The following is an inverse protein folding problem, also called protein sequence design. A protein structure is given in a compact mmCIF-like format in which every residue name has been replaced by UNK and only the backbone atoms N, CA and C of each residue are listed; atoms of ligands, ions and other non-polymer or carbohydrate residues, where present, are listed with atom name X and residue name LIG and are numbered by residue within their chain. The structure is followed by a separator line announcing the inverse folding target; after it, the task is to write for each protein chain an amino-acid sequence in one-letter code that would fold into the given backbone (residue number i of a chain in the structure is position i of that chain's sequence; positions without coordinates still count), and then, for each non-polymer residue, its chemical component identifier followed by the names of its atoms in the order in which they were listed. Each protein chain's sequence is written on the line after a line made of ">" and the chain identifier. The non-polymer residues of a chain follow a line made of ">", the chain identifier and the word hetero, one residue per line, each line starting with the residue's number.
data_IF_523853923609
#
_entry.id   IF_523853923609
#
_cell.length_a   1.000
_cell.length_b   1.000
_cell.length_c   1.000
_cell.angle_alpha   90.00
_cell.angle_beta   90.00
_cell.angle_gamma   90.00
#
_symmetry.space_group_name_H-M   'P 1'
#
loop_
_entity.id
_entity.type
_entity.pdbx_description
1 polymer ?
#
# COMPACT_ATOMS: atom_id res chain seq x y z
N UNK A 1 18.04 8.11 21.36
CA UNK A 1 17.06 7.19 20.15
C UNK A 1 17.55 8.19 18.97
N UNK A 2 17.18 7.61 17.34
CA UNK A 2 17.62 8.21 16.32
C UNK A 2 16.38 8.45 15.70
N UNK A 3 15.93 9.63 15.25
CA UNK A 3 14.09 10.26 14.80
C UNK A 3 14.17 9.06 14.42
N UNK A 4 12.61 7.87 14.28
CA UNK A 4 12.50 7.09 13.09
C UNK A 4 11.33 8.16 12.29
N UNK A 5 11.04 9.16 12.59
CA UNK A 5 9.91 9.62 12.08
C UNK A 5 10.46 10.75 10.48
N UNK A 6 10.26 10.28 9.42
CA UNK A 6 10.34 11.02 8.41
C UNK A 6 9.24 11.67 7.78
N UNK A 7 9.12 13.01 7.34
CA UNK A 7 8.30 13.53 7.12
C UNK A 7 8.11 13.29 5.05
N UNK A 8 6.78 12.96 5.47
CA UNK A 8 6.26 12.49 4.34
C UNK A 8 5.29 13.02 3.45
N UNK A 9 6.11 13.92 2.39
CA UNK A 9 5.64 15.51 2.11
C UNK A 9 4.88 15.38 1.12
N UNK A 10 4.31 14.10 0.17
CA UNK A 10 3.32 13.62 -0.62
C UNK A 10 1.80 13.52 0.09
N UNK A 11 1.77 12.58 1.56
CA UNK A 11 0.67 12.36 2.25
C UNK A 11 0.02 13.73 2.76
N UNK A 12 1.38 14.81 3.28
CA UNK A 12 1.25 16.01 4.51
C UNK A 12 0.50 16.93 3.04
N UNK A 13 0.66 16.88 2.22
CA UNK A 13 0.53 17.84 1.06
C UNK A 13 -1.01 17.55 0.75
N UNK A 14 -1.55 15.99 0.55
CA UNK A 14 -2.88 15.75 0.47
C UNK A 14 -3.77 16.34 1.59
N UNK A 15 -2.95 15.91 3.10
CA UNK A 15 -4.15 16.55 3.95
C UNK A 15 -4.21 17.73 4.62
N UNK A 16 -2.90 18.99 3.66
CA UNK A 16 -3.34 20.36 3.93
C UNK A 16 -4.10 20.83 2.62
N UNK A 17 -4.33 19.82 1.65
CA UNK A 17 -5.22 20.75 0.29
C UNK A 17 -6.70 20.36 0.83
N UNK A 18 -6.47 19.78 1.55
CA UNK A 18 -8.16 18.94 2.27
C UNK A 18 -8.52 19.67 3.53
N UNK A 19 -7.77 19.84 3.75
CA UNK A 19 -8.09 21.53 5.13
C UNK A 19 -8.89 22.01 5.22
N UNK A 20 -9.67 22.01 5.88
CA UNK A 20 -11.22 23.13 6.15
C UNK A 20 -11.73 23.16 5.01
N UNK A 21 -11.56 21.57 3.65
CA UNK A 21 -12.86 21.23 3.32
C UNK A 21 -13.63 20.74 3.97
N UNK A 22 -15.22 20.86 2.98
CA UNK A 22 -16.39 20.33 3.75
C UNK A 22 -16.55 18.49 2.81
N UNK A 23 -15.29 18.03 3.55
CA UNK A 23 -15.01 16.21 2.84
C UNK A 23 -14.32 15.64 4.48
N UNK A 24 -14.53 14.61 4.63
CA UNK A 24 -14.06 13.72 5.68
C UNK A 24 -12.65 13.12 5.13
N UNK A 25 -11.29 13.07 6.04
CA UNK A 25 -10.07 12.93 5.41
C UNK A 25 -10.07 11.38 6.00
N UNK A 26 -9.86 10.89 5.19
CA UNK A 26 -9.56 9.28 5.70
C UNK A 26 -8.22 8.78 5.15
N UNK A 27 -7.52 8.27 6.31
CA UNK A 27 -6.01 7.54 6.16
C UNK A 27 -6.35 6.54 6.04
N UNK A 28 -6.34 5.73 5.09
CA UNK A 28 -6.46 3.75 4.78
C UNK A 28 -4.55 3.24 4.78
N UNK A 29 -4.55 2.16 5.39
CA UNK A 29 -2.87 1.68 4.81
C UNK A 29 -3.01 0.40 6.22
N UNK A 30 -1.55 -0.52 5.71
CA UNK A 30 -1.41 -1.50 6.67
C UNK A 30 -1.20 -1.02 7.55
N UNK A 31 -1.65 -2.09 8.68
CA UNK A 31 -0.50 -1.43 10.44
C UNK A 31 0.84 -1.22 10.69
N UNK A 32 1.39 -0.35 10.89
CA UNK A 32 2.45 -0.27 10.81
C UNK A 32 3.21 1.05 9.93
N UNK A 33 2.15 1.33 9.12
CA UNK A 33 2.66 1.94 7.42
C UNK A 33 2.83 3.61 8.13
N UNK A 34 2.34 3.36 9.38
CA UNK A 34 2.94 5.41 9.53
C UNK A 34 2.00 6.73 9.63
N UNK A 35 0.48 5.65 9.63
CA UNK A 35 -0.87 6.76 9.61
C UNK A 35 -1.29 7.76 10.71
N UNK A 36 -0.93 7.08 11.99
CA UNK A 36 -1.17 7.89 13.37
C UNK A 36 0.38 8.79 13.42
N UNK A 37 1.58 8.99 12.61
CA UNK A 37 2.12 9.84 12.58
C UNK A 37 2.32 10.61 11.61
N UNK A 38 2.05 9.93 10.64
CA UNK A 38 0.86 11.51 9.99
C UNK A 38 0.11 12.09 10.54
N UNK A 39 -0.92 12.00 10.81
CA UNK A 39 -1.41 12.50 11.72
C UNK A 39 -1.16 13.71 12.83
N UNK A 40 -0.10 13.00 13.47
CA UNK A 40 0.72 13.29 15.12
C UNK A 40 1.29 14.70 13.88
N UNK A 41 1.96 14.43 12.53
CA UNK A 41 3.04 15.49 11.74
C UNK A 41 2.05 16.73 11.50
N UNK A 42 0.94 16.42 11.06
CA UNK A 42 -0.23 17.47 10.60
C UNK A 42 -1.01 18.16 12.11
N UNK A 43 -0.91 17.44 13.53
CA UNK A 43 -1.06 18.32 14.59
C UNK A 43 -0.02 19.37 14.62
N UNK A 44 1.04 18.48 14.46
CA UNK A 44 2.40 20.16 14.96
C UNK A 44 1.85 21.38 13.59
N UNK A 45 1.71 20.41 12.52
CA UNK A 45 1.66 21.88 11.37
C UNK A 45 0.32 22.91 12.05
N UNK A 46 -0.85 22.20 12.17
CA UNK A 46 -2.08 22.80 12.81
C UNK A 46 -1.59 23.97 13.61
N UNK A 47 -0.90 23.51 14.82
CA UNK A 47 -0.39 24.05 15.99
C UNK A 47 0.86 25.31 15.60
N UNK A 48 1.54 25.21 14.56
CA UNK A 48 2.68 25.97 13.80
C UNK A 48 1.58 27.09 13.30
N UNK A 49 0.77 26.66 12.67
CA UNK A 49 -0.47 27.49 11.72
C UNK A 49 -1.23 28.70 12.91
N UNK A 50 -0.98 28.12 14.30
CA UNK A 50 -1.67 29.22 15.33
C UNK A 50 -3.00 28.84 15.88
N UNK A 51 -3.09 27.46 15.53
CA UNK A 51 -4.32 26.54 16.30
C UNK A 51 -4.37 26.02 17.48
N UNK A 52 -5.04 25.97 18.67
CA UNK A 52 -4.85 26.59 19.67
C UNK A 52 -4.76 24.98 20.07
N UNK A 53 -4.10 24.73 21.00
CA UNK A 53 -4.25 23.43 21.21
C UNK A 53 -5.77 22.78 21.83
N UNK A 54 -6.50 23.53 22.13
CA UNK A 54 -7.78 23.34 22.45
C UNK A 54 -9.23 22.66 21.94
N UNK A 55 -8.80 23.08 20.32
CA UNK A 55 -9.75 22.86 19.28
C UNK A 55 -8.97 21.72 18.19
N UNK A 56 -7.53 21.15 18.71
CA UNK A 56 -7.19 19.39 18.30
C UNK A 56 -7.55 18.84 18.97
N UNK A 57 -8.74 17.50 18.85
CA UNK A 57 -9.06 16.84 19.73
C UNK A 57 -8.59 15.67 19.05
N UNK A 58 -7.68 14.86 19.34
CA UNK A 58 -7.21 13.61 19.30
C UNK A 58 -7.43 12.39 20.04
N UNK A 59 -8.26 11.37 19.46
CA UNK A 59 -8.66 10.05 19.99
C UNK A 59 -7.74 8.89 19.43
N UNK A 60 -6.97 8.22 20.27
CA UNK A 60 -6.70 7.25 19.56
C UNK A 60 -7.14 5.74 19.85
N UNK A 61 -7.70 4.88 19.68
CA UNK A 61 -8.82 4.10 20.22
C UNK A 61 -7.88 2.29 20.38
N UNK A 62 -6.40 2.21 20.13
CA UNK A 62 -5.58 1.57 21.11
C UNK A 62 -5.35 2.04 22.17
N UNK A 63 -5.68 2.92 22.80
CA UNK A 63 -5.23 3.30 24.02
C UNK A 63 -6.27 3.32 25.03
N UNK A 64 -6.20 2.29 26.20
CA UNK A 64 -6.51 2.46 26.79
C UNK A 64 -7.66 2.95 27.47
N UNK A 65 -7.21 4.81 27.51
CA UNK A 65 -7.67 5.37 28.22
C UNK A 65 -9.25 6.14 27.45
N UNK A 66 -9.19 5.54 26.19
CA UNK A 66 -10.32 5.51 25.65
C UNK A 66 -11.31 4.54 25.24
N UNK A 67 -10.93 3.43 25.51
CA UNK A 67 -11.67 2.13 25.57
C UNK A 67 -13.46 2.45 25.60
N UNK A 68 -14.08 3.27 27.14
CA UNK A 68 -15.35 3.40 26.76
C UNK A 68 -15.57 4.24 25.85
N UNK A 69 -15.35 4.93 24.71
CA UNK A 69 -15.52 5.47 23.98
C UNK A 69 -15.23 4.19 22.59
N UNK A 70 -15.20 3.32 22.71
CA UNK A 70 -15.99 2.39 21.88
C UNK A 70 -17.00 2.27 21.21
N UNK A 71 -18.31 3.00 22.31
CA UNK A 71 -19.34 3.21 21.83
C UNK A 71 -19.84 4.08 21.42
N UNK A 72 -20.21 4.05 20.26
CA UNK A 72 -20.47 5.72 19.00
C UNK A 72 -20.86 6.74 19.75
N UNK A 73 -22.38 6.40 20.96
CA UNK A 73 -23.18 7.45 21.17
C UNK A 73 -22.06 8.31 22.68
N UNK A 74 -21.03 7.09 23.23
CA UNK A 74 -20.23 7.73 24.26
C UNK A 74 -19.22 8.40 23.34
N UNK A 75 -18.90 8.18 22.25
CA UNK A 75 -17.69 8.86 21.28
C UNK A 75 -18.82 10.01 20.91
N UNK A 76 -19.14 10.14 20.38
CA UNK A 76 -20.06 11.20 19.81
C UNK A 76 -20.33 12.06 21.33
N UNK A 77 -20.92 11.99 22.47
CA UNK A 77 -20.95 13.21 23.40
C UNK A 77 -19.83 13.40 24.18
N UNK A 78 -18.55 12.72 24.00
CA UNK A 78 -17.22 13.03 24.28
C UNK A 78 -17.17 13.91 23.08
N UNK A 79 -16.70 14.29 21.99
CA UNK A 79 -16.97 14.83 21.07
C UNK A 79 -17.19 16.06 21.07
N UNK A 80 -18.39 16.35 21.55
CA UNK A 80 -19.03 17.36 21.68
C UNK A 80 -18.73 18.47 22.83
N UNK A 81 -18.45 17.48 23.76
CA UNK A 81 -17.77 17.59 24.74
C UNK A 81 -16.91 18.99 25.03
N UNK A 82 -15.94 18.57 23.87
CA UNK A 82 -14.62 19.21 23.42
C UNK A 82 -14.41 20.18 22.72
N UNK A 83 -15.63 20.41 21.43
CA UNK A 83 -15.41 21.58 20.53
C UNK A 83 -15.88 22.80 21.27
N UNK A 84 -15.43 23.85 20.39
CA UNK A 84 -15.97 24.76 20.71
C UNK A 84 -16.61 25.43 19.32
N UNK A 85 -18.14 25.61 19.28
CA UNK A 85 -18.98 26.04 18.01
C UNK A 85 -18.26 27.19 17.41
N UNK A 86 -17.80 28.64 18.50
CA UNK A 86 -17.52 29.39 17.96
C UNK A 86 -16.43 29.51 16.67
N UNK A 87 -15.43 28.27 16.95
CA UNK A 87 -14.15 28.35 15.98
C UNK A 87 -14.05 26.74 15.36
N UNK A 88 -12.91 27.09 14.26
CA UNK A 88 -12.85 25.67 13.83
C UNK A 88 -12.19 24.50 14.78
N UNK A 89 -12.65 23.22 14.70
CA UNK A 89 -12.07 22.22 15.31
C UNK A 89 -11.66 20.92 14.39
N UNK A 90 -10.57 20.74 14.57
CA UNK A 90 -9.71 19.73 13.98
C UNK A 90 -9.66 18.17 14.82
N UNK A 91 -10.95 17.34 14.36
CA UNK A 91 -10.49 16.09 15.13
C UNK A 91 -10.04 14.96 14.51
N UNK A 92 -9.40 13.90 15.08
CA UNK A 92 -8.57 13.22 14.49
C UNK A 92 -9.38 11.78 15.42
N UNK A 93 -9.74 11.36 14.60
CA UNK A 93 -10.24 9.52 15.12
C UNK A 93 -9.31 8.19 14.61
N UNK A 94 -7.97 7.87 15.02
CA UNK A 94 -7.26 6.87 15.02
C UNK A 94 -7.32 5.48 14.94
N UNK A 95 -7.61 4.64 14.47
CA UNK A 95 -7.95 3.74 14.40
C UNK A 95 -9.81 3.14 14.72
N UNK A 96 -10.21 4.23 14.22
CA UNK A 96 -11.81 4.14 14.01
C UNK A 96 -12.60 3.33 13.79
N UNK A 97 -12.44 1.86 13.36
CA UNK A 97 -12.61 0.51 13.29
C UNK A 97 -12.84 0.17 14.68
N UNK A 98 -12.28 0.93 15.64
CA UNK A 98 -12.67 -0.43 16.91
C UNK A 98 -13.59 0.38 17.70
N UNK A 99 -14.59 0.87 17.17
CA UNK A 99 -15.72 1.81 17.58
C UNK A 99 -16.59 1.07 17.03
N UNK A 100 -17.90 0.54 17.84
CA UNK A 100 -18.88 0.27 16.87
C UNK A 100 -20.26 1.04 16.36
N UNK A 101 -20.34 0.69 15.09
CA UNK A 101 -21.52 1.68 14.55
C UNK A 101 -20.50 3.19 14.45
N UNK A 102 -19.33 3.09 13.85
CA UNK A 102 -18.61 4.29 13.96
C UNK A 102 -19.30 5.00 12.70
N UNK A 103 -19.90 4.93 11.52
CA UNK A 103 -20.43 5.77 10.94
C UNK A 103 -21.40 6.48 11.16
N UNK A 104 -22.28 6.26 11.92
CA UNK A 104 -23.20 7.26 12.54
C UNK A 104 -22.49 8.30 13.44
N UNK A 105 -21.48 8.08 13.81
CA UNK A 105 -20.49 9.22 15.06
C UNK A 105 -20.02 10.14 14.02
N UNK A 106 -19.35 9.33 12.45
CA UNK A 106 -18.69 10.22 11.87
C UNK A 106 -19.43 11.18 11.14
N UNK A 107 -20.61 10.55 10.55
CA UNK A 107 -21.68 11.34 10.27
C UNK A 107 -22.14 12.33 10.67
N UNK A 108 -22.55 11.93 11.75
CA UNK A 108 -23.04 13.37 12.86
C UNK A 108 -21.95 14.20 13.05
N UNK A 109 -20.74 13.94 13.49
CA UNK A 109 -19.43 15.43 12.98
C UNK A 109 -19.62 15.68 11.63
N UNK A 110 -19.73 15.12 10.69
CA UNK A 110 -19.00 15.49 9.38
C UNK A 110 -20.48 16.97 8.87
N UNK A 111 -21.24 16.56 9.56
CA UNK A 111 -22.23 17.80 9.27
C UNK A 111 -22.59 19.36 10.07
N UNK A 112 -21.19 19.23 10.89
CA UNK A 112 -21.38 20.44 11.90
C UNK A 112 -20.03 21.04 11.06
N UNK A 113 -20.21 22.56 10.36
CA UNK A 113 -19.02 23.41 9.85
C UNK A 113 -18.20 23.71 10.62
N UNK A 114 -18.03 23.82 11.64
CA UNK A 114 -17.02 23.93 12.39
C UNK A 114 -16.39 22.87 12.95
N UNK A 115 -16.24 21.49 12.57
CA UNK A 115 -15.43 20.65 12.46
C UNK A 115 -14.60 19.89 11.30
N UNK A 116 -13.64 19.56 11.63
CA UNK A 116 -12.86 19.38 10.20
C UNK A 116 -12.28 18.02 10.95
N UNK A 117 -12.67 17.04 10.23
CA UNK A 117 -12.54 15.45 10.51
C UNK A 117 -11.49 14.58 9.82
N UNK A 118 -11.16 14.18 10.51
CA UNK A 118 -9.68 13.47 9.81
C UNK A 118 -9.89 11.74 10.66
N UNK A 119 -9.84 10.48 10.06
CA UNK A 119 -10.05 9.34 10.51
C UNK A 119 -9.01 8.32 9.92
N UNK A 120 -8.63 7.59 10.68
CA UNK A 120 -7.68 6.09 10.36
C UNK A 120 -8.29 5.03 10.57
N UNK A 121 -7.54 4.04 9.53
CA UNK A 121 -8.06 2.32 9.75
C UNK A 121 -6.95 2.20 9.42
N UNK A 122 -6.91 0.32 9.80
CA UNK A 122 -5.48 -0.30 9.19
C UNK A 122 -5.84 -1.38 8.02
N UNK A 123 -7.55 -1.43 7.37
CA UNK A 123 -8.15 -2.47 6.92
C UNK A 123 -9.00 -1.80 5.91
N UNK A 124 -8.92 -1.93 4.28
CA UNK A 124 -9.72 -1.60 3.27
C UNK A 124 -11.33 -1.26 3.75
N UNK A 125 -11.88 -2.23 5.04
CA UNK A 125 -12.99 -2.17 4.88
C UNK A 125 -13.84 -0.36 4.51
N UNK A 126 -12.50 1.02 4.38
CA UNK A 126 -13.69 1.54 4.41
C UNK A 126 -13.38 2.04 2.54
N UNK A 127 -13.03 0.99 1.85
CA UNK A 127 -13.09 1.14 0.27
C UNK A 127 -14.37 0.33 -0.04
N UNK A 128 -14.97 -1.19 0.92
CA UNK A 128 -15.96 -1.92 1.01
C UNK A 128 -16.94 -2.21 1.52
N UNK A 129 -17.66 -1.32 2.02
CA UNK A 129 -18.38 -1.69 3.03
C UNK A 129 -19.99 -0.65 3.03
N UNK A 130 -20.35 -0.82 4.02
CA UNK A 130 -21.66 0.08 4.92
C UNK A 130 -20.85 1.55 4.83
N UNK A 131 -19.68 1.86 4.98
CA UNK A 131 -19.22 3.33 4.82
C UNK A 131 -19.43 3.47 3.33
N UNK A 132 -18.96 3.03 2.36
CA UNK A 132 -18.66 3.23 0.71
C UNK A 132 -20.55 3.61 0.80
N UNK A 133 -21.51 3.16 1.73
CA UNK A 133 -23.12 3.69 1.37
C UNK A 133 -23.47 4.42 2.27
N UNK A 134 -23.10 4.80 3.56
CA UNK A 134 -23.46 5.79 4.08
C UNK A 134 -22.63 7.09 4.15
N UNK A 135 -21.69 6.85 3.66
CA UNK A 135 -21.05 8.05 3.54
C UNK A 135 -20.04 8.64 2.21
N UNK A 136 -20.83 7.89 0.97
CA UNK A 136 -20.81 8.31 0.02
C UNK A 136 -20.68 9.85 -0.74
N UNK A 137 -19.59 10.06 -1.08
CA UNK A 137 -19.83 11.54 -1.57
C UNK A 137 -19.06 12.42 -0.40
N UNK A 138 -18.66 12.10 0.52
CA UNK A 138 -18.55 13.11 1.67
C UNK A 138 -16.89 12.66 2.18
N UNK A 139 -16.57 11.52 1.73
CA UNK A 139 -15.28 11.10 1.84
C UNK A 139 -14.38 11.13 1.15
N UNK A 140 -12.57 11.75 1.44
CA UNK A 140 -11.67 11.30 0.46
C UNK A 140 -10.77 10.46 1.45
N UNK A 141 -9.83 9.48 0.41
CA UNK A 141 -9.34 8.47 1.06
C UNK A 141 -7.32 8.63 0.46
N UNK A 142 -7.07 8.66 1.44
CA UNK A 142 -5.40 8.25 1.00
C UNK A 142 -4.79 7.29 1.49
N UNK A 143 -4.80 6.40 0.41
CA UNK A 143 -3.82 4.68 0.75
C UNK A 143 -2.37 5.35 1.58
N UNK A 144 -2.17 4.90 2.87
CA UNK A 144 -0.93 5.39 2.92
C UNK A 144 0.07 3.64 3.07
N UNK A 145 0.55 3.92 1.91
CA UNK A 145 1.76 2.52 2.23
C UNK A 145 3.12 2.42 2.68
N UNK A 146 3.56 1.75 2.90
CA UNK A 146 5.42 1.50 3.67
C UNK A 146 5.74 2.80 2.99
N UNK A 147 7.22 2.98 3.45
CA UNK A 147 8.12 4.12 2.62
C UNK A 147 8.70 3.90 1.73
N UNK A 148 8.34 4.51 0.67
CA UNK A 148 8.84 4.53 -0.73
C UNK A 148 10.50 4.15 -1.02
N UNK A 149 11.45 3.90 -2.44
CA UNK A 149 12.60 4.39 -2.19
C UNK A 149 13.15 5.36 -1.56
N UNK A 150 12.44 6.45 -2.70
CA UNK A 150 12.49 7.73 -2.08
C UNK A 150 13.04 8.14 -0.70
N UNK A 151 12.04 8.16 -0.17
CA UNK A 151 11.56 8.60 1.47
C UNK A 151 12.37 7.82 2.31
N UNK A 152 12.81 6.34 1.91
CA UNK A 152 13.92 5.64 2.60
C UNK A 152 15.40 5.79 2.53
N UNK A 153 15.27 6.87 0.82
CA UNK A 153 17.19 6.81 1.06
C UNK A 153 16.85 8.05 1.40
N UNK A 154 16.08 9.12 1.53
CA UNK A 154 16.10 10.70 2.10
C UNK A 154 16.66 9.86 3.64
N UNK A 155 15.82 9.85 4.26
CA UNK A 155 15.81 9.41 5.50
C UNK A 155 17.50 8.98 6.14
N UNK A 156 17.56 8.18 5.30
CA UNK A 156 19.43 7.63 5.19
C UNK A 156 20.44 8.55 5.02
N UNK A 157 20.24 9.35 3.89
CA UNK A 157 20.84 10.71 3.90
C UNK A 157 21.10 11.53 5.09
N UNK A 158 19.73 11.89 5.73
CA UNK A 158 19.74 13.08 6.65
C UNK A 158 20.36 12.24 7.84
N UNK A 159 20.06 11.01 8.04
CA UNK A 159 20.49 10.20 9.53
C UNK A 159 21.81 9.54 9.80
N UNK A 160 22.28 9.34 8.35
CA UNK A 160 23.37 8.11 8.70
C UNK A 160 24.43 8.67 7.63
N UNK A 161 25.43 9.74 8.23
CA UNK A 161 26.72 10.17 7.01
C UNK A 161 27.25 9.10 6.39
N UNK A 162 27.29 7.86 7.13
CA UNK A 162 28.18 7.25 6.20
C UNK A 162 27.69 6.06 4.86
N UNK A 163 26.15 6.40 4.88
CA UNK A 163 25.19 5.84 4.26
C UNK A 163 25.70 6.91 3.00
N UNK A 164 25.67 8.16 2.46
CA UNK A 164 25.40 8.82 1.86
C UNK A 164 26.84 8.39 1.37
N UNK A 165 27.53 7.52 0.93
CA UNK A 165 29.13 7.18 0.39
C UNK A 165 28.07 5.75 -0.50
N UNK A 166 26.82 5.12 -0.29
CA UNK A 166 26.12 3.89 -0.49
C UNK A 166 25.99 4.30 -2.38
N UNK A 167 25.82 3.09 -3.29
CA UNK A 167 25.11 3.79 -4.33
C UNK A 167 23.73 3.32 -4.35
N UNK A 168 23.11 3.67 -5.10
CA UNK A 168 21.70 3.45 -5.37
C UNK A 168 21.25 1.90 -5.17
N UNK A 169 22.07 0.95 -5.70
CA UNK A 169 21.55 -0.22 -5.49
C UNK A 169 21.96 -1.29 -4.55
N UNK A 170 23.36 -0.79 -3.13
CA UNK A 170 23.40 -1.09 -1.96
C UNK A 170 22.12 -0.30 -1.12
N UNK A 171 21.52 0.32 -1.31
CA UNK A 171 20.23 1.00 -0.90
C UNK A 171 19.17 0.43 -1.40
N UNK A 172 18.69 -0.17 -2.58
CA UNK A 172 17.58 -0.95 -2.53
C UNK A 172 17.95 -2.30 -1.89
N UNK A 173 18.87 -2.60 -2.01
CA UNK A 173 19.13 -4.03 -1.18
C UNK A 173 18.94 -3.84 -0.13
N UNK A 174 19.15 -2.87 1.22
CA UNK A 174 19.25 -2.12 2.06
C UNK A 174 16.97 -2.52 2.08
N UNK A 175 16.76 -1.22 1.71
CA UNK A 175 14.89 -0.82 1.00
C UNK A 175 14.23 -2.42 1.04
N UNK A 176 14.90 -3.60 -0.21
CA UNK A 176 14.66 -4.66 0.12
C UNK A 176 14.00 -5.88 1.37
N UNK A 177 14.80 -5.51 2.24
CA UNK A 177 14.51 -6.63 3.51
C UNK A 177 13.45 -5.44 4.29
N UNK A 178 12.79 -4.31 4.41
CA UNK A 178 11.69 -3.65 4.79
C UNK A 178 11.65 -2.28 4.38
N UNK A 179 10.35 -2.03 4.06
CA UNK A 179 9.65 -0.33 3.61
C UNK A 179 9.17 0.09 4.95
N UNK A 180 8.92 -0.97 6.00
CA UNK A 180 8.27 -0.38 6.84
C UNK A 180 8.49 0.86 7.85
N UNK A 181 8.38 1.86 8.41
CA UNK A 181 8.85 3.17 8.91
C UNK A 181 9.92 2.58 9.75
N UNK A 182 9.66 1.73 10.70
CA UNK A 182 10.13 1.29 12.03
C UNK A 182 11.52 0.73 12.24
N UNK A 183 11.72 0.04 11.08
CA UNK A 183 12.76 -1.09 10.51
C UNK A 183 13.66 0.23 10.22
N UNK A 184 13.64 1.42 10.25
CA UNK A 184 15.09 2.84 9.62
C UNK A 184 15.48 3.03 10.95
N UNK A 185 15.39 2.14 12.24
CA UNK A 185 15.50 2.22 13.65
C UNK A 185 16.70 1.28 13.54
N UNK A 186 16.66 0.46 12.93
CA UNK A 186 16.98 -0.79 13.27
C UNK A 186 18.41 -1.38 12.66
N UNK A 187 19.23 -1.96 13.16
CA UNK A 187 20.96 -1.97 13.18
C UNK A 187 21.35 -3.32 12.69
N UNK A 188 20.59 -4.48 12.38
CA UNK A 188 20.94 -5.85 12.24
C UNK A 188 19.80 -6.09 11.41
N UNK A 189 19.73 -7.45 10.56
CA UNK A 189 18.97 -8.02 9.78
C UNK A 189 18.15 -8.80 10.72
N UNK A 190 18.66 -9.39 11.94
CA UNK A 190 17.86 -10.09 12.86
C UNK A 190 16.61 -9.13 13.80
N UNK A 191 17.06 -8.00 13.57
CA UNK A 191 16.30 -7.10 14.37
C UNK A 191 14.53 -7.34 13.30
N UNK A 192 15.22 -6.50 12.13
CA UNK A 192 14.45 -6.29 11.10
C UNK A 192 13.33 -7.79 10.64
N UNK A 193 13.72 -8.71 11.06
CA UNK A 193 13.37 -10.12 10.86
C UNK A 193 12.22 -10.25 12.18
N UNK A 194 12.45 -10.18 13.21
CA UNK A 194 11.64 -9.87 14.62
C UNK A 194 10.53 -8.86 14.83
N UNK A 195 11.02 -7.98 13.83
CA UNK A 195 9.74 -6.58 13.90
C UNK A 195 9.23 -7.22 12.68
N UNK A 196 9.05 -7.76 11.35
CA UNK A 196 8.43 -8.33 10.26
C UNK A 196 7.69 -9.36 11.38
N UNK A 197 8.12 -10.29 11.63
CA UNK A 197 7.18 -11.50 12.33
C UNK A 197 6.27 -10.71 13.29
N UNK A 198 6.48 -10.20 13.95
CA UNK A 198 5.39 -9.23 15.01
C UNK A 198 4.57 -8.38 14.00
N UNK A 199 5.21 -7.89 12.81
CA UNK A 199 3.79 -6.89 11.97
C UNK A 199 2.70 -8.15 11.50
N UNK A 200 3.33 -8.97 10.93
CA UNK A 200 3.14 -10.08 10.59
C UNK A 200 1.52 -10.61 10.92
N UNK A 201 2.05 -11.27 12.35
CA UNK A 201 1.46 -11.54 13.23
C UNK A 201 0.21 -10.89 13.85
N UNK A 202 0.49 -9.59 14.15
CA UNK A 202 -0.34 -8.59 14.21
C UNK A 202 -1.50 -8.51 13.07
N UNK A 203 -0.71 -8.02 12.11
CA UNK A 203 -1.82 -8.48 11.02
C UNK A 203 -3.21 -9.30 10.78
N UNK A 204 -2.53 -10.34 11.34
CA UNK A 204 -3.27 -12.09 10.90
C UNK A 204 -4.08 -11.85 12.17
N UNK A 205 -3.34 -11.33 13.16
CA UNK A 205 -4.56 -12.18 14.44
C UNK A 205 -5.25 -10.72 14.72
N UNK A 206 -5.03 -9.81 14.18
CA UNK A 206 -6.27 -8.48 14.61
C UNK A 206 -6.79 -8.08 13.17
N UNK A 207 -6.62 -7.97 12.46
CA UNK A 207 -7.53 -7.53 11.18
C UNK A 207 -8.08 -8.77 10.34
N UNK A 208 -7.09 -9.75 9.72
CA UNK A 208 -7.58 -10.93 9.20
C UNK A 208 -8.43 -12.30 9.56
N UNK A 209 -8.10 -12.75 11.05
CA UNK A 209 -8.92 -13.50 11.39
C UNK A 209 -9.84 -13.36 12.04
N UNK A 210 -10.12 -12.46 13.44
CA UNK A 210 -11.13 -11.67 13.75
C UNK A 210 -12.51 -11.65 12.12
N UNK A 211 -12.18 -10.76 11.19
CA UNK A 211 -12.75 -10.46 10.06
C UNK A 211 -13.49 -11.95 9.52
N UNK A 212 -12.34 -12.61 9.29
CA UNK A 212 -12.69 -13.85 8.39
C UNK A 212 -13.76 -14.79 9.53
N UNK A 213 -13.88 -14.25 10.71
CA UNK A 213 -14.31 -15.32 11.66
C UNK A 213 -14.26 -17.13 11.07
N UNK A 214 -12.81 -16.83 11.08
CA UNK A 214 -12.23 -18.68 10.69
C UNK A 214 -11.53 -19.61 11.91
N UNK A 215 -11.85 -20.91 12.20
CA UNK A 215 -11.30 -21.67 12.82
C UNK A 215 -10.01 -22.11 12.26
N UNK A 216 -9.89 -22.22 10.90
CA UNK A 216 -8.89 -22.78 10.35
C UNK A 216 -8.08 -21.85 9.61
N UNK A 217 -7.12 -21.24 10.81
CA UNK A 217 -5.79 -20.80 10.68
C UNK A 217 -4.73 -21.08 10.00
N UNK A 218 -4.69 -22.47 10.17
CA UNK A 218 -3.74 -23.67 9.21
C UNK A 218 -3.68 -23.11 7.97
N UNK A 219 -4.85 -23.42 7.44
CA UNK A 219 -4.97 -23.09 5.76
C UNK A 219 -5.39 -21.75 5.83
N UNK A 220 -5.43 -20.88 6.50
CA UNK A 220 -5.35 -19.23 6.10
C UNK A 220 -3.96 -19.14 5.46
N UNK A 221 -3.34 -19.59 6.69
CA UNK A 221 -1.86 -19.22 6.54
C UNK A 221 -0.81 -19.84 5.75
N UNK A 222 -1.80 -21.27 5.22
CA UNK A 222 -1.23 -21.68 3.93
C UNK A 222 -0.96 -20.76 2.43
N UNK A 223 -2.44 -20.37 2.43
CA UNK A 223 -3.28 -19.80 1.20
C UNK A 223 -2.33 -17.99 1.23
N UNK A 224 -1.99 -17.52 2.42
CA UNK A 224 -1.02 -16.60 2.41
C UNK A 224 0.55 -16.56 2.25
N UNK A 225 1.14 -17.98 3.15
CA UNK A 225 2.55 -18.37 1.93
C UNK A 225 2.19 -18.68 0.65
N UNK A 226 1.29 -19.35 -0.24
CA UNK A 226 1.29 -19.67 -1.41
C UNK A 226 1.14 -18.11 -2.18
N UNK A 227 0.34 -17.43 -1.92
CA UNK A 227 0.44 -16.48 -2.57
C UNK A 227 2.16 -15.43 -2.39
N UNK A 228 2.19 -15.58 -1.67
CA UNK A 228 3.88 -15.08 -1.83
C UNK A 228 4.65 -15.79 -2.27
N UNK A 229 4.52 -17.05 -2.24
CA UNK A 229 5.54 -17.88 -3.17
C UNK A 229 5.09 -17.45 -4.68
N UNK A 230 4.26 -16.98 -5.18
CA UNK A 230 3.90 -16.67 -6.34
C UNK A 230 3.15 -15.63 -6.76
N UNK A 231 4.08 -14.50 -5.76
CA UNK A 231 4.41 -12.90 -5.70
C UNK A 231 4.88 -12.60 -7.26
N UNK A 232 3.79 -12.09 -8.20
CA UNK A 232 4.64 -11.25 -9.22
C UNK A 232 4.25 -12.43 -10.67
N UNK A 233 3.48 -13.79 -10.08
CA UNK A 233 3.20 -14.33 -11.48
C UNK A 233 1.52 -14.86 -11.45
N UNK A 234 1.07 -14.93 -12.51
CA UNK A 234 -0.40 -14.85 -12.96
C UNK A 234 -1.07 -15.76 -12.02
N UNK A 235 -2.30 -16.03 -11.49
CA UNK A 235 -2.79 -17.02 -10.81
C UNK A 235 -3.96 -17.21 -10.24
N UNK A 236 -5.12 -17.96 -10.66
CA UNK A 236 -6.24 -18.57 -10.34
C UNK A 236 -6.83 -18.95 -9.13
N UNK A 237 -7.78 -18.73 -8.30
CA UNK A 237 -8.64 -18.94 -7.15
C UNK A 237 -8.54 -20.81 -7.74
N UNK A 238 -9.02 -21.20 -9.06
CA UNK A 238 -8.60 -22.56 -8.94
C UNK A 238 -7.53 -22.97 -9.18
N UNK A 239 -6.67 -22.55 -9.44
CA UNK A 239 -5.53 -23.37 -9.47
C UNK A 239 -4.76 -23.70 -8.22
N UNK A 240 -5.13 -22.37 -6.84
CA UNK A 240 -4.73 -22.26 -5.95
C UNK A 240 -5.24 -23.42 -5.57
N UNK A 241 -6.76 -23.87 -5.26
CA UNK A 241 -7.80 -24.89 -4.72
C UNK A 241 -7.25 -25.61 -5.23
N UNK A 242 -6.77 -26.45 -6.42
CA UNK A 242 -6.65 -27.57 -7.15
C UNK A 242 -4.62 -27.91 -6.41
N UNK A 243 -3.97 -27.44 -6.27
CA UNK A 243 -2.68 -27.18 -5.69
C UNK A 243 -2.91 -27.93 -4.18
N UNK A 244 -3.99 -27.19 -3.18
CA UNK A 244 -4.09 -27.91 -1.96
C UNK A 244 -4.95 -28.96 -2.00
N UNK A 245 -5.40 -28.90 -2.38
CA UNK A 245 -6.49 -30.10 -3.01
C UNK A 245 -5.33 -31.86 -3.32
N UNK A 246 -4.65 -31.35 -4.30
CA UNK A 246 -3.02 -32.25 -4.90
C UNK A 246 -2.33 -32.38 -3.44
N UNK A 247 -2.32 -31.81 -2.41
CA UNK A 247 -1.93 -31.69 -1.42
C UNK A 247 -2.03 -32.55 0.17
N UNK A 248 -3.36 -32.96 -0.41
CA UNK A 248 -4.50 -33.78 0.41
C UNK A 248 -4.72 -32.49 1.76
N UNK A 249 -5.14 -31.18 1.25
CA UNK A 249 -6.01 -29.98 1.79
C UNK A 249 -7.41 -29.97 1.50
N UNK A 250 -8.30 -30.43 2.48
CA UNK A 250 -9.46 -30.11 1.91
C UNK A 250 -10.12 -28.51 1.90
N UNK A 251 -9.86 -27.69 0.92
CA UNK A 251 -10.90 -26.60 0.54
C UNK A 251 -11.52 -26.36 -0.93
N UNK A 252 -12.34 -25.93 -0.19
CA UNK A 252 -13.29 -25.14 -1.55
C UNK A 252 -12.77 -24.02 -2.16
N UNK A 253 -13.73 -23.65 -3.09
CA UNK A 253 -13.44 -22.54 -4.20
C UNK A 253 -13.57 -21.26 -2.92
N UNK A 254 -14.61 -21.28 -2.22
CA UNK A 254 -15.31 -20.22 -1.68
C UNK A 254 -14.83 -19.66 -0.45
N UNK A 255 -13.73 -20.96 0.34
CA UNK A 255 -12.72 -20.72 0.96
C UNK A 255 -11.89 -20.28 0.72
N UNK A 256 -11.24 -20.30 -0.49
CA UNK A 256 -9.68 -19.83 -0.81
C UNK A 256 -10.17 -18.18 -1.19
N UNK A 257 -11.12 -17.76 -1.87
CA UNK A 257 -11.84 -16.61 -2.33
C UNK A 257 -12.06 -15.76 -1.02
N UNK A 258 -12.56 -16.58 -0.03
CA UNK A 258 -12.81 -15.62 1.30
C UNK A 258 -11.57 -15.12 1.96
N UNK A 259 -10.74 -16.46 2.08
CA UNK A 259 -8.87 -16.17 2.54
C UNK A 259 -8.27 -14.97 1.64
N UNK A 260 -7.93 -14.92 0.10
CA UNK A 260 -7.52 -14.44 -0.40
C UNK A 260 -8.22 -12.63 0.01
N UNK A 261 -9.58 -12.46 -0.30
CA UNK A 261 -9.76 -11.04 0.27
C UNK A 261 -9.88 -10.60 1.22
N UNK A 262 -9.78 -11.66 2.26
CA UNK A 262 -9.44 -11.48 3.69
C UNK A 262 -8.14 -11.00 3.86
N UNK A 263 -6.92 -11.22 3.13
CA UNK A 263 -5.49 -10.87 3.07
C UNK A 263 -5.44 -9.78 2.24
N UNK A 264 -6.73 -9.71 1.49
CA UNK A 264 -6.47 -7.76 0.39
C UNK A 264 -7.09 -7.15 1.47
N UNK A 265 -8.07 -7.01 2.26
CA UNK A 265 -8.79 -6.52 3.10
C UNK A 265 -7.62 -5.54 4.07
N UNK A 266 -7.10 -7.10 4.41
CA UNK A 266 -6.00 -6.13 5.23
C UNK A 266 -4.68 -5.59 4.75
N UNK A 267 -4.84 -5.21 3.70
CA UNK A 267 -3.59 -4.30 3.04
C UNK A 267 -2.54 -5.40 3.18
N UNK A 268 -2.68 -6.65 3.16
CA UNK A 268 -1.11 -7.16 3.53
C UNK A 268 -0.94 -7.72 2.10
N UNK A 269 -2.21 -8.11 1.22
CA UNK A 269 -1.69 -8.03 -0.30
C UNK A 269 -2.13 -7.23 -1.61
N UNK A 270 -1.80 -7.14 -2.55
CA UNK A 270 -2.91 -6.27 -3.03
C UNK A 270 -3.03 -7.19 -4.43
N UNK A 271 -3.71 -6.76 -5.35
CA UNK A 271 -3.95 -7.79 -7.33
C UNK A 271 -4.12 -6.70 -8.04
N UNK A 272 -3.09 -6.93 -9.26
CA UNK A 272 -3.25 -6.63 -10.31
C UNK A 272 -4.20 -7.42 -11.21
N UNK A 273 -5.46 -6.83 -11.72
CA UNK A 273 -6.12 -8.02 -12.38
C UNK A 273 -6.04 -7.76 -14.31
N UNK A 274 -6.38 -9.37 -15.08
CA UNK A 274 -5.78 -8.68 -16.37
C UNK A 274 -6.84 -8.14 -16.94
N UNK A 275 -5.90 -6.92 -17.86
CA UNK A 275 -6.59 -6.24 -19.13
C UNK A 275 -6.08 -6.59 -20.40
N UNK A 276 -6.85 -6.82 -21.22
CA UNK A 276 -7.20 -6.65 -22.48
C UNK A 276 -6.65 -5.58 -23.14
N UNK A 277 -5.09 -5.53 -24.00
CA UNK A 277 -4.81 -3.92 -24.24
C UNK A 277 -5.46 -3.78 -25.78
N UNK A 278 -5.97 -4.70 -26.71
CA UNK A 278 -6.48 -4.89 -27.57
C UNK A 278 -8.16 -5.19 -27.22
N UNK A 279 -8.77 -4.06 -27.36
CA UNK A 279 -10.66 -3.75 -26.92
C UNK A 279 -10.56 -3.65 -25.41
N UNK A 280 -9.70 -3.37 -24.69
CA UNK A 280 -10.20 -2.36 -23.43
C UNK A 280 -10.79 -3.14 -22.30
N UNK A 281 -10.38 -4.17 -22.15
CA UNK A 281 -11.58 -5.20 -21.55
C UNK A 281 -10.87 -5.76 -20.39
N UNK A 282 -11.40 -5.93 -19.19
CA UNK A 282 -10.95 -6.55 -17.86
C UNK A 282 -11.13 -7.89 -17.78
N UNK A 283 -10.62 -8.58 -17.66
CA UNK A 283 -10.05 -10.66 -17.53
C UNK A 283 -10.72 -10.87 -16.68
N UNK A 284 -11.28 -11.51 -16.41
CA UNK A 284 -11.84 -12.07 -14.50
C UNK A 284 -11.17 -13.76 -14.29
N UNK A 285 -10.06 -13.93 -15.16
CA UNK A 285 -9.48 -15.41 -15.38
C UNK A 285 -8.41 -15.85 -14.28
N UNK A 286 -7.57 -14.47 -14.42
CA UNK A 286 -6.21 -14.23 -13.56
C UNK A 286 -5.85 -13.50 -12.60
N UNK A 287 -4.87 -13.43 -11.65
CA UNK A 287 -4.62 -11.81 -11.03
C UNK A 287 -3.00 -12.08 -10.81
N UNK A 288 -2.48 -11.36 -11.01
CA UNK A 288 -1.48 -11.30 -9.74
C UNK A 288 -1.41 -10.50 -8.13
N UNK A 289 -0.57 -11.49 -7.66
CA UNK A 289 -0.60 -10.54 -6.21
C UNK A 289 0.92 -10.23 -6.04
N UNK A 290 0.32 -8.93 -5.22
CA UNK A 290 1.61 -8.17 -4.35
C UNK A 290 1.79 -8.06 -3.36
N UNK A 291 2.63 -7.93 -1.98
CA UNK A 291 3.26 -8.07 -1.16
C UNK A 291 2.94 -6.32 -0.73
N UNK A 292 2.52 -6.23 0.25
CA UNK A 292 2.58 -4.71 0.68
C UNK A 292 4.07 -4.08 1.09
N UNK A 293 4.94 -5.36 1.09
CA UNK A 293 6.37 -4.81 1.94
C UNK A 293 7.12 -6.53 1.53
N UNK A 294 8.06 -6.11 0.58
CA UNK A 294 8.91 -7.36 -0.24
C UNK A 294 9.68 -8.42 1.08
N UNK A 295 10.16 -7.65 2.23
CA UNK A 295 10.60 -8.12 3.61
C UNK A 295 9.77 -8.96 4.05
N UNK A 296 8.20 -9.00 4.02
CA UNK A 296 7.34 -10.05 4.26
C UNK A 296 7.72 -11.66 3.90
N UNK A 297 7.60 -11.66 2.64
CA UNK A 297 8.38 -12.71 2.15
C UNK A 297 9.18 -13.26 2.81
N UNK A 298 10.35 -12.89 3.08
CA UNK A 298 11.26 -13.78 4.17
C UNK A 298 10.85 -13.91 5.19
N UNK A 299 9.65 -13.89 5.70
CA UNK A 299 9.03 -13.78 6.97
C UNK A 299 7.81 -15.43 6.38
N UNK A 300 7.17 -15.33 5.25
CA UNK A 300 6.18 -16.83 4.74
C UNK A 300 7.10 -17.85 4.26
N UNK A 301 8.18 -17.62 3.60
CA UNK A 301 8.74 -18.50 3.12
C UNK A 301 10.03 -19.11 3.82
N UNK A 302 10.67 -20.22 3.84
CA UNK A 302 11.61 -20.69 4.23
C UNK A 302 13.02 -20.26 3.81
N UNK A 303 13.01 -20.41 2.03
CA UNK A 303 13.94 -20.60 1.47
C UNK A 303 13.30 -18.99 0.65
N UNK A 304 14.38 -17.78 0.54
CA UNK A 304 14.08 -16.85 0.13
C UNK A 304 15.17 -16.24 -0.77
N UNK A 305 15.49 -17.20 -1.29
CA UNK A 305 16.35 -16.82 -2.43
C UNK A 305 15.14 -16.31 -3.61
N UNK A 306 14.61 -15.53 -3.76
CA UNK A 306 13.31 -15.02 -4.06
C UNK A 306 14.17 -14.36 -5.26
N UNK A 307 13.55 -14.79 -6.70
CA UNK A 307 13.69 -14.09 -7.84
C UNK A 307 13.89 -12.78 -8.10
N UNK A 308 14.88 -12.29 -8.00
CA UNK A 308 14.80 -10.61 -8.00
C UNK A 308 13.56 -9.64 -8.68
N UNK A 309 14.09 -10.85 -9.76
CA UNK A 309 12.77 -9.87 -10.92
C UNK A 309 11.54 -9.49 -10.15
N UNK A 310 11.12 -10.40 -9.28
CA UNK A 310 9.67 -10.55 -8.57
C UNK A 310 9.95 -9.34 -7.84
N UNK A 311 10.74 -9.18 -6.96
CA UNK A 311 10.91 -8.55 -5.83
C UNK A 311 10.90 -6.75 -7.03
N UNK A 312 11.83 -6.67 -7.96
CA UNK A 312 12.19 -5.18 -8.69
C UNK A 312 9.89 -5.30 -8.79
N UNK A 313 9.69 -5.88 -9.70
CA UNK A 313 8.20 -6.04 -9.98
C UNK A 313 7.22 -5.72 -9.16
N UNK A 314 7.72 -6.29 -7.72
CA UNK A 314 6.43 -6.12 -6.47
C UNK A 314 6.65 -4.44 -6.29
N UNK A 315 7.92 -4.20 -6.21
CA UNK A 315 8.45 -2.54 -5.51
C UNK A 315 7.86 -1.59 -6.73
N UNK A 316 7.51 -2.01 -8.06
CA UNK A 316 7.02 -0.91 -8.65
C UNK A 316 6.00 -1.13 -8.54
N UNK A 317 5.33 -1.83 -9.00
CA UNK A 317 3.93 -2.17 -8.36
C UNK A 317 3.42 -1.23 -7.36
N UNK A 318 4.17 -1.10 -6.18
CA UNK A 318 3.74 -0.66 -4.99
C UNK A 318 3.92 0.90 -5.56
N UNK A 319 4.77 0.98 -5.80
CA UNK A 319 4.97 2.32 -6.48
C UNK A 319 4.23 3.35 -7.75
N UNK A 320 3.71 2.71 -8.80
CA UNK A 320 2.60 2.72 -8.85
C UNK A 320 1.32 3.17 -8.50
N UNK A 321 0.90 2.33 -7.70
CA UNK A 321 -0.09 2.74 -6.51
C UNK A 321 0.09 4.25 -5.75
N UNK A 322 1.27 3.82 -5.09
CA UNK A 322 1.71 5.25 -4.45
C UNK A 322 1.67 6.28 -5.04
N UNK A 323 2.15 6.69 -6.28
CA UNK A 323 1.53 7.67 -7.87
C UNK A 323 0.23 7.56 -7.87
N UNK A 324 -0.59 7.12 -7.53
CA UNK A 324 -2.18 7.02 -7.56
C UNK A 324 -2.61 6.47 -9.51
N UNK A 325 -1.88 5.47 -9.66
CA UNK A 325 -2.42 5.19 -10.95
C UNK A 325 -3.05 3.26 -10.32
N UNK A 326 -4.46 3.15 -11.24
CA UNK A 326 -4.75 1.66 -11.66
C UNK A 326 -4.29 0.84 -11.91
N UNK A 327 -3.31 0.04 -11.60
CA UNK A 327 -2.26 -0.75 -12.25
C UNK A 327 -2.85 -2.21 -12.40
N UNK A 328 -2.97 -2.56 -13.80
CA UNK A 328 -3.39 -3.66 -14.43
C UNK A 328 -1.79 -4.64 -14.46
N UNK A 329 -2.55 -6.10 -15.01
CA UNK A 329 -1.43 -6.89 -16.01
C UNK A 329 -2.20 -6.67 -17.59
N UNK A 330 -1.00 -6.46 -18.20
CA UNK A 330 -1.67 -6.28 -19.89
C UNK A 330 -1.23 -7.49 -20.24
N UNK A 331 -2.71 -8.02 -21.44
CA UNK A 331 -2.77 -9.29 -22.46
C UNK A 331 -2.33 -8.66 -23.43
N UNK A 332 -1.80 -8.69 -24.84
CA UNK A 332 -1.15 -8.75 -26.17
C UNK A 332 -1.87 -9.26 -26.50
N UNK A 333 -1.86 -10.21 -27.42
CA UNK A 333 -2.33 -11.47 -27.80
C UNK A 333 -2.05 -12.85 -27.00
N UNK A 334 -0.63 -13.55 -27.25
CA UNK A 334 -0.04 -14.39 -26.36
C UNK A 334 0.90 -13.89 -25.24
N UNK A 335 0.97 -12.28 -25.25
CA UNK A 335 1.77 -11.64 -24.58
C UNK A 335 1.32 -11.24 -23.34
N UNK A 336 2.27 -11.17 -22.13
CA UNK A 336 2.18 -10.56 -21.24
C UNK A 336 2.81 -9.19 -21.09
N UNK A 337 2.15 -8.20 -20.34
CA UNK A 337 3.07 -6.42 -20.52
C UNK A 337 2.71 -6.62 -18.54
N UNK A 338 4.13 -6.30 -17.88
CA UNK A 338 4.26 -6.71 -16.75
C UNK A 338 2.91 -5.69 -15.84
N UNK A 339 3.37 -4.17 -16.74
CA UNK A 339 1.65 -3.28 -16.35
C UNK A 339 1.36 -2.83 -17.25
N UNK A 340 -0.20 -2.32 -16.71
CA UNK A 340 -0.72 -1.37 -17.18
C UNK A 340 -1.00 -0.18 -16.82
N UNK A 341 -0.68 0.66 -16.29
CA UNK A 341 -1.06 1.82 -15.54
C UNK A 341 -1.73 3.06 -15.92
N UNK A 342 -2.99 3.09 -15.13
CA UNK A 342 -3.94 3.93 -15.86
C UNK A 342 -4.27 5.09 -14.27
N UNK A 343 -4.50 6.54 -15.31
CA UNK A 343 -4.17 7.46 -14.37
C UNK A 343 -5.60 8.30 -14.35
N UNK A 344 -5.96 9.06 -13.01
CA UNK A 344 -7.27 9.55 -12.78
C UNK A 344 -7.75 10.04 -14.09
N UNK A 345 -7.02 10.58 -15.23
CA UNK A 345 -7.57 11.16 -16.79
C UNK A 345 -8.02 9.45 -17.90
N UNK A 346 -7.89 8.81 -17.44
CA UNK A 346 -7.90 7.13 -18.10
C UNK A 346 -6.65 7.12 -19.11
N UNK A 347 -5.62 7.89 -19.45
CA UNK A 347 -4.56 7.80 -19.73
C UNK A 347 -3.92 6.68 -19.16
N UNK A 348 -3.15 5.78 -20.75
CA UNK A 348 -2.34 4.68 -20.47
C UNK A 348 -0.95 4.43 -20.09
N UNK A 349 -0.04 3.65 -19.41
CA UNK A 349 0.88 3.87 -19.25
C UNK A 349 1.74 2.58 -19.69
N UNK A 350 2.56 2.06 -19.91
CA UNK A 350 2.93 0.58 -20.29
C UNK A 350 4.29 0.21 -19.50
N UNK A 351 4.05 -0.85 -18.81
CA UNK A 351 5.80 -0.89 -18.21
C UNK A 351 5.79 -2.58 -18.34
N UNK A 352 7.33 -2.99 -18.79
CA UNK A 352 8.12 -3.81 -18.47
C UNK A 352 9.10 -3.39 -17.28
N UNK A 353 9.23 -4.75 -17.03
CA UNK A 353 10.42 -4.55 -15.41
C UNK A 353 11.12 -6.26 -15.75
N UNK A 354 12.46 -5.60 -15.78
CA UNK A 354 13.29 -7.17 -16.22
C UNK A 354 14.67 -7.05 -15.20
N UNK A 355 15.31 -7.79 -14.54
CA UNK A 355 16.47 -7.32 -13.90
C UNK A 355 17.79 -6.95 -14.81
N UNK A 356 17.77 -7.44 -15.49
CA UNK A 356 19.21 -7.22 -16.95
C UNK A 356 18.94 -7.57 -18.32
N UNK A 357 18.88 -6.53 -19.39
CA UNK A 357 18.91 -6.96 -20.61
C UNK A 357 20.06 -6.65 -21.46
N UNK A 358 20.86 -7.04 -20.87
CA UNK A 358 22.53 -6.45 -21.50
C UNK A 358 22.56 -7.89 -22.49
N UNK A 359 21.89 -9.05 -22.39
CA UNK A 359 21.78 -10.00 -23.48
C UNK A 359 20.87 -9.70 -24.47
N UNK A 360 21.18 -9.50 -25.81
CA UNK A 360 20.01 -9.30 -26.92
C UNK A 360 19.02 -9.81 -27.23
N UNK A 361 19.08 -11.24 -26.26
CA UNK A 361 17.64 -12.01 -26.85
C UNK A 361 16.77 -11.55 -25.53
N UNK A 362 17.38 -11.78 -24.19
CA UNK A 362 16.11 -10.85 -23.54
C UNK A 362 15.77 -9.43 -23.70
N UNK A 363 16.94 -8.86 -23.95
CA UNK A 363 16.09 -7.51 -24.57
C UNK A 363 14.84 -7.97 -25.62
N UNK A 364 15.19 -8.07 -26.60
CA UNK A 364 14.09 -8.41 -27.30
C UNK A 364 13.27 -8.78 -27.48
N UNK A 365 13.19 -9.87 -26.31
CA UNK A 365 12.24 -10.78 -25.18
C UNK A 365 11.32 -9.68 -24.81
N UNK A 366 12.20 -9.03 -23.97
CA UNK A 366 11.03 -7.91 -23.18
C UNK A 366 10.74 -6.82 -23.66
N UNK A 367 11.36 -6.31 -24.98
CA UNK A 367 10.62 -5.41 -25.77
C UNK A 367 9.48 -6.21 -26.76
N UNK A 368 9.26 -7.16 -27.00
CA UNK A 368 8.32 -7.60 -27.92
C UNK A 368 6.78 -7.66 -27.45
N UNK A 369 6.82 -7.59 -26.45
CA UNK A 369 5.10 -7.30 -25.98
C UNK A 369 4.80 -5.88 -25.73
N UNK A 370 5.65 -4.53 -25.76
CA UNK A 370 5.30 -2.86 -25.68
C UNK A 370 5.88 -2.97 -27.60
N UNK A 371 6.13 -3.61 -28.01
CA UNK A 371 6.51 -3.59 -29.58
C UNK A 371 4.85 -3.85 -30.19
N UNK A 372 4.28 -4.47 -29.68
CA UNK A 372 3.18 -5.15 -30.72
C UNK A 372 1.96 -4.30 -30.01
N UNK A 373 2.33 -3.35 -29.12
CA UNK A 373 1.06 -2.42 -28.70
C UNK A 373 0.71 -1.22 -29.84
N UNK A 374 -0.34 -0.96 -30.88
CA UNK A 374 -0.26 -0.24 -31.64
C UNK A 374 -0.59 1.63 -31.27
N UNK A 375 -0.92 1.85 -29.82
CA UNK A 375 -1.40 3.10 -29.71
C UNK A 375 0.02 3.97 -29.53
N UNK A 376 -0.12 5.48 -28.74
CA UNK A 376 0.73 5.91 -28.63
C UNK A 376 0.80 6.39 -26.99
N UNK A 377 0.45 5.71 -26.25
CA UNK A 377 0.64 5.76 -24.90
C UNK A 377 2.19 5.79 -24.78
N UNK A 378 2.47 6.52 -23.48
CA UNK A 378 4.38 5.61 -23.43
C UNK A 378 3.99 4.50 -22.96
N UNK A 379 5.79 4.31 -23.15
CA UNK A 379 5.73 2.62 -22.97
C UNK A 379 7.49 2.91 -22.40
N UNK A 380 7.44 1.61 -20.88
CA UNK A 380 8.62 2.15 -21.01
C UNK A 380 9.30 0.63 -20.64
N UNK A 381 10.40 0.36 -20.49
CA UNK A 381 11.63 -1.29 -20.15
C UNK A 381 12.14 -0.46 -18.83
N UNK A 382 11.89 -0.97 -17.78
CA UNK A 382 12.12 -0.63 -16.54
C UNK A 382 13.67 -1.77 -16.00
N UNK A 383 15.22 -1.03 -15.68
CA UNK A 383 15.92 -2.54 -15.62
C UNK A 383 16.68 -2.26 -14.59
N UNK A 384 17.67 -3.03 -13.99
CA UNK A 384 18.55 -2.44 -12.88
C UNK A 384 20.05 -2.69 -13.66
N UNK A 385 20.00 -2.78 -15.04
CA UNK A 385 21.12 -2.16 -15.90
C UNK A 385 21.97 -1.40 -14.81
N UNK A 386 23.36 -1.88 -15.02
CA UNK A 386 24.62 -1.02 -14.55
C UNK A 386 25.00 -0.13 -15.95
N UNK A 387 24.97 -0.70 -17.29
CA UNK A 387 25.56 0.10 -18.44
C UNK A 387 23.97 0.24 -19.61
N UNK A 388 23.97 1.05 -20.35
CA UNK A 388 23.48 1.31 -21.30
C UNK A 388 21.71 1.40 -20.59
N UNK A 389 22.03 2.51 -19.41
CA UNK A 389 20.72 2.59 -18.73
C UNK A 389 19.43 3.23 -19.82
N UNK A 390 20.06 3.61 -20.08
CA UNK A 390 19.07 4.99 -21.20
C UNK A 390 19.13 4.53 -22.46
N UNK A 391 17.71 4.21 -23.48
CA UNK A 391 17.73 3.82 -24.69
C UNK A 391 16.18 4.17 -25.29
N UNK A 392 16.19 4.30 -26.36
CA UNK A 392 14.81 4.54 -27.01
C UNK A 392 14.71 3.78 -28.28
N UNK A 393 14.03 2.43 -27.99
CA UNK A 393 13.55 1.50 -28.71
C UNK A 393 12.48 1.82 -29.56
N UNK A 394 12.28 2.98 -30.93
CA UNK A 394 10.98 2.92 -31.85
C UNK A 394 9.67 3.64 -30.91
N UNK A 395 10.20 4.40 -29.38
CA UNK A 395 9.34 4.95 -28.72
C UNK A 395 9.24 3.94 -27.23
N UNK A 396 10.01 3.12 -27.38
CA UNK A 396 9.99 2.15 -26.12
C UNK A 396 10.94 2.85 -25.04
N UNK A 397 10.93 3.58 -24.37
CA UNK A 397 12.23 3.94 -23.32
C UNK A 397 12.59 3.04 -22.65
N UNK A 398 13.38 2.88 -22.46
CA UNK A 398 14.27 2.08 -21.16
C UNK A 398 15.32 3.14 -20.18
N UNK A 399 14.96 2.75 -19.10
CA UNK A 399 15.90 3.41 -18.01
C UNK A 399 16.24 2.75 -16.92
N UNK A 400 17.21 3.01 -15.88
CA UNK A 400 16.98 2.02 -14.84
C UNK A 400 16.02 2.74 -13.89
N UNK A 401 15.60 1.23 -13.19
CA UNK A 401 14.27 0.90 -12.39
C UNK A 401 14.58 2.01 -11.20
N UNK A 402 15.81 2.47 -10.37
CA UNK A 402 16.10 2.87 -9.16
C UNK A 402 16.17 4.22 -9.53
N UNK A 403 16.42 4.44 -10.79
CA UNK A 403 15.88 6.23 -11.27
C UNK A 403 14.76 6.47 -11.59
N UNK A 404 14.15 5.71 -12.15
CA UNK A 404 12.24 6.19 -11.96
C UNK A 404 12.01 6.18 -10.64
N UNK A 405 12.03 4.94 -9.76
CA UNK A 405 11.81 5.19 -8.32
C UNK A 405 12.12 6.53 -7.54
N UNK A 406 13.14 7.10 -7.86
CA UNK A 406 13.64 8.14 -7.88
C UNK A 406 13.04 9.60 -7.87
N UNK A 407 12.69 9.57 -9.28
CA UNK A 407 12.04 10.42 -10.28
C UNK A 407 10.58 10.73 -9.15
N UNK A 408 10.26 12.70 -9.36
CA UNK A 408 9.38 12.97 -9.39
C UNK A 408 8.09 12.57 -10.16
N UNK A 409 6.46 12.63 -10.08
CA UNK A 409 5.66 12.38 -10.35
C UNK A 409 5.99 13.84 -11.64
N UNK A 410 6.20 13.53 -12.57
CA UNK A 410 5.77 14.73 -13.79
C UNK A 410 3.99 13.95 -14.74
#
# INVERSE_FOLDING_TARGET
>A
MRKTNIRRDGYLKFLNTWQNRDVIKVLSGVRRSGKSTLLAMLQQDLKAQGVQAENIIVINFEFMEFEELTDYRKLHDYVLSKVDESKKNYVFLDEIQHVTNFEKVVDSLYVRDYIDLYITGSNAFFLSGELATLLTGRYIEQHVLPLSFQEFKQWHIENNPIIQQLSNRDLYAMYTRSSFPYTLAMTSQQETYDYLQAVYASVMFKDVIPRLNTADINSLERVARYLASVTGSPISINKIKNTFVSSGVKISFETVKRYIRGLQDSLLFYSAAQFKVRGRELLQSSEKYYLVDVGLRRIMLPDANADQGHILENVIYLELVRRGYTVYVGRIDEYEIDFVAVDTLQNLTYYQVALETLNEETLSRELRPLQKISDSYPKYLLTLDTIGTEANYNGIVKMNALDWLLSENK
#
